data_IF_891975608890
#
_entry.id   IF_891975608890
#
_cell.length_a   1.000
_cell.length_b   1.000
_cell.length_c   1.000
_cell.angle_alpha   90.00
_cell.angle_beta   90.00
_cell.angle_gamma   90.00
#
_symmetry.space_group_name_H-M   'P 1'
#
loop_
_entity.id
_entity.type
_entity.pdbx_description
1 polymer ?
#
# COMPACT_ATOMS: atom_id res chain seq x y z
N UNK A 1 13.82 13.02 22.32
CA UNK A 1 14.05 12.27 21.68
C UNK A 1 14.28 12.88 19.78
N UNK A 2 14.19 12.28 19.28
CA UNK A 2 13.94 12.54 17.31
C UNK A 2 13.13 12.52 17.08
N UNK A 3 12.06 13.08 16.00
CA UNK A 3 10.78 12.89 15.41
C UNK A 3 11.02 12.05 14.23
N UNK A 4 10.29 10.90 14.38
CA UNK A 4 10.39 9.81 13.43
C UNK A 4 9.30 10.20 11.84
N UNK A 5 9.05 11.66 11.82
CA UNK A 5 8.33 12.27 11.03
C UNK A 5 8.76 13.07 10.50
N UNK A 6 9.81 13.87 10.83
CA UNK A 6 10.76 14.88 10.17
C UNK A 6 12.19 15.31 10.64
N UNK A 7 12.62 14.31 11.67
CA UNK A 7 13.76 14.25 11.85
C UNK A 7 14.58 15.23 13.27
N UNK A 8 13.99 16.37 13.57
CA UNK A 8 13.55 17.30 14.74
C UNK A 8 14.00 16.62 15.47
N UNK A 9 14.75 17.06 16.20
CA UNK A 9 15.70 16.73 18.05
C UNK A 9 14.39 17.29 18.47
N UNK A 10 13.72 16.96 19.54
CA UNK A 10 12.75 17.38 20.13
C UNK A 10 12.88 16.90 21.60
N UNK A 11 12.48 16.96 23.10
CA UNK A 11 12.53 16.72 24.28
C UNK A 11 12.16 15.20 25.01
N UNK A 12 12.19 14.93 25.69
CA UNK A 12 11.75 13.52 26.02
C UNK A 12 10.53 13.07 26.90
N UNK A 13 10.19 13.98 27.26
CA UNK A 13 9.05 14.10 27.78
C UNK A 13 7.85 15.04 26.43
N UNK A 14 7.68 15.68 25.59
CA UNK A 14 7.22 15.81 24.70
C UNK A 14 6.72 15.07 23.58
N UNK A 15 5.35 15.62 23.99
CA UNK A 15 3.97 14.55 23.49
C UNK A 15 3.89 14.91 22.03
N UNK A 16 4.59 15.76 21.25
CA UNK A 16 4.36 16.08 20.22
C UNK A 16 5.43 16.77 19.58
N UNK A 17 5.85 16.92 18.26
CA UNK A 17 7.05 17.51 17.32
C UNK A 17 6.93 18.85 17.13
N UNK A 18 7.54 19.60 17.76
CA UNK A 18 7.58 21.07 17.76
C UNK A 18 7.80 21.84 16.18
N UNK A 19 8.15 20.70 15.22
CA UNK A 19 8.36 21.26 14.21
C UNK A 19 7.48 21.07 13.16
N UNK A 20 7.11 19.70 12.90
CA UNK A 20 5.21 18.90 12.27
C UNK A 20 4.43 18.78 13.32
N UNK A 21 4.28 19.13 13.97
CA UNK A 21 3.11 18.57 15.27
C UNK A 21 2.47 16.91 15.03
N UNK A 22 3.67 16.39 14.32
CA UNK A 22 3.62 14.75 15.01
C UNK A 22 3.51 14.46 16.19
N UNK A 23 2.92 13.34 16.19
CA UNK A 23 2.79 12.80 18.01
C UNK A 23 4.18 11.82 18.25
N UNK A 24 4.73 12.16 19.32
CA UNK A 24 5.83 11.47 19.85
C UNK A 24 5.61 10.44 21.23
N UNK A 25 5.14 9.43 20.50
CA UNK A 25 4.83 8.04 21.78
C UNK A 25 5.99 7.82 22.27
N UNK A 26 6.22 8.36 23.77
CA UNK A 26 7.23 7.64 24.71
C UNK A 26 6.03 6.78 25.35
N UNK A 27 6.34 5.19 25.81
CA UNK A 27 5.89 4.95 26.53
C UNK A 27 6.75 4.84 27.86
N UNK A 28 6.09 5.52 28.52
CA UNK A 28 7.07 6.18 29.93
C UNK A 28 6.45 4.90 31.30
N UNK A 29 8.12 4.36 31.17
CA UNK A 29 7.91 3.22 32.50
C UNK A 29 7.75 3.91 34.18
N UNK A 30 6.08 4.65 34.08
CA UNK A 30 5.94 4.84 35.62
C UNK A 30 6.26 4.22 36.83
N UNK A 31 7.21 4.10 37.37
CA UNK A 31 7.60 3.65 38.45
C UNK A 31 7.02 4.58 39.59
N UNK A 32 6.34 4.31 40.55
CA UNK A 32 5.26 4.83 40.99
C UNK A 32 5.06 4.00 42.54
N UNK A 33 6.10 4.16 43.91
CA UNK A 33 6.10 3.60 45.20
C UNK A 33 6.80 4.93 45.83
N UNK A 34 6.58 4.93 46.84
CA UNK A 34 5.43 4.28 47.97
C UNK A 34 4.73 4.98 48.06
N UNK A 35 3.26 4.79 49.22
CA UNK A 35 2.99 4.99 50.79
C UNK A 35 1.41 4.19 50.87
N UNK A 36 1.19 4.04 52.22
CA UNK A 36 0.77 3.08 52.37
C UNK A 36 -0.59 3.86 53.51
N UNK A 37 -1.87 2.97 52.94
CA UNK A 37 -2.91 2.80 54.05
C UNK A 37 -4.28 1.52 53.05
N UNK A 38 -4.76 1.38 54.00
CA UNK A 38 -5.29 0.06 53.69
C UNK A 38 -7.17 0.45 53.56
N UNK A 39 -7.92 -0.73 52.79
CA UNK A 39 -9.04 -0.93 53.01
C UNK A 39 -9.80 -1.76 51.94
N UNK A 40 -9.83 -2.99 52.43
CA UNK A 40 -11.42 -4.21 52.24
C UNK A 40 -11.61 -4.42 50.90
N UNK A 41 -11.93 -5.42 50.68
CA UNK A 41 -12.97 -5.89 49.74
C UNK A 41 -12.89 -6.46 48.21
N UNK A 42 -12.57 -8.25 48.13
CA UNK A 42 -13.59 -9.41 48.32
C UNK A 42 -14.21 -9.07 46.87
N UNK A 43 -13.99 -9.86 45.51
CA UNK A 43 -13.92 -11.05 45.69
C UNK A 43 -13.82 -11.58 44.14
N UNK A 44 -13.49 -13.02 44.25
CA UNK A 44 -13.90 -13.39 42.45
C UNK A 44 -13.11 -13.90 41.68
N UNK A 45 -12.62 -15.13 41.66
CA UNK A 45 -12.94 -16.47 40.58
C UNK A 45 -11.69 -16.43 39.24
N UNK A 46 -11.06 -17.49 38.86
CA UNK A 46 -10.56 -18.15 37.77
C UNK A 46 -10.56 -16.92 36.68
N UNK A 47 -9.29 -17.02 35.53
CA UNK A 47 -8.24 -18.37 35.29
C UNK A 47 -7.00 -18.41 34.45
N UNK A 48 -6.00 -18.92 34.83
CA UNK A 48 -5.46 -20.39 35.00
C UNK A 48 -4.05 -20.39 34.94
N UNK A 49 -3.90 -21.72 35.72
CA UNK A 49 -2.40 -21.73 35.90
C UNK A 49 -1.45 -23.10 35.00
N UNK A 50 -0.86 -23.44 34.18
CA UNK A 50 0.28 -23.99 33.45
C UNK A 50 1.81 -24.14 34.01
N UNK A 51 2.07 -25.49 33.57
CA UNK A 51 3.15 -25.91 34.30
C UNK A 51 3.14 -26.73 35.94
N UNK A 52 4.06 -27.10 36.20
CA UNK A 52 5.22 -28.32 36.07
C UNK A 52 4.76 -29.45 36.28
N UNK A 53 5.70 -30.46 35.34
CA UNK A 53 6.72 -31.65 35.76
C UNK A 53 6.82 -31.91 36.71
N UNK A 54 6.81 -33.28 37.35
CA UNK A 54 7.17 -34.32 37.50
C UNK A 54 7.39 -35.88 37.36
N UNK A 55 8.30 -36.54 37.37
CA UNK A 55 8.72 -38.04 37.53
C UNK A 55 8.12 -39.23 37.75
N UNK A 56 8.57 -40.37 37.41
CA UNK A 56 8.11 -41.77 37.78
C UNK A 56 8.08 -42.87 36.76
N UNK A 57 9.18 -44.07 36.64
CA UNK A 57 9.10 -44.86 35.37
C UNK A 57 7.77 -46.32 35.90
N UNK A 58 7.75 -46.89 34.68
CA UNK A 58 7.62 -48.67 34.23
C UNK A 58 6.22 -48.66 33.73
N UNK A 59 5.96 -49.83 33.14
CA UNK A 59 6.84 -50.83 32.38
C UNK A 59 6.27 -51.80 31.07
N UNK A 60 6.66 -52.12 30.38
CA UNK A 60 6.41 -53.06 29.80
C UNK A 60 5.80 -53.61 29.11
N UNK A 61 5.66 -54.30 27.90
CA UNK A 61 4.55 -55.33 26.96
C UNK A 61 3.80 -54.67 26.17
N UNK A 62 3.75 -54.75 24.19
CA UNK A 62 3.66 -55.90 24.07
C UNK A 62 1.87 -56.83 23.56
N UNK A 63 1.54 -57.00 22.38
CA UNK A 63 1.49 -57.33 21.37
C UNK A 63 1.15 -56.57 19.85
N UNK A 64 1.16 -56.50 18.71
CA UNK A 64 1.36 -57.27 17.67
C UNK A 64 -0.10 -57.50 16.85
N UNK A 65 -0.23 -57.38 15.46
CA UNK A 65 -1.10 -57.92 14.78
C UNK A 65 -2.53 -56.71 14.52
N UNK A 66 -2.79 -56.10 13.21
CA UNK A 66 -2.60 -56.94 11.93
C UNK A 66 -3.26 -57.83 11.12
N UNK A 67 -3.83 -57.09 9.93
CA UNK A 67 -4.40 -57.72 8.57
C UNK A 67 -6.01 -58.52 8.73
N UNK A 68 -6.56 -57.69 7.82
CA UNK A 68 -7.60 -58.88 6.74
C UNK A 68 -9.11 -59.22 7.48
N UNK A 69 -10.33 -58.20 7.01
CA UNK A 69 -10.90 -57.66 5.60
C UNK A 69 -11.64 -59.29 5.02
N UNK A 70 -12.81 -59.36 5.23
CA UNK A 70 -14.01 -59.79 4.51
C UNK A 70 -15.17 -58.81 4.11
N UNK A 71 -16.05 -58.39 3.09
CA UNK A 71 -16.94 -58.68 2.53
C UNK A 71 -18.45 -59.39 3.80
N UNK A 72 -19.74 -58.87 2.79
CA UNK A 72 -20.36 -58.66 1.82
C UNK A 72 -21.65 -58.40 2.05
N UNK A 73 -22.25 -58.06 0.65
CA UNK A 73 -23.63 -57.59 0.33
C UNK A 73 -24.97 -56.95 1.22
N UNK A 74 -25.57 -56.03 0.37
CA UNK A 74 -26.43 -56.24 -0.06
C UNK A 74 -28.13 -56.59 -0.43
N UNK A 75 -28.81 -55.47 -0.46
CA UNK A 75 -30.26 -55.48 -0.82
C UNK A 75 -30.81 -53.58 -0.21
N UNK A 76 -31.93 -53.25 -1.10
CA UNK A 76 -33.14 -53.71 -2.26
C UNK A 76 -34.02 -54.01 -1.21
N UNK A 77 -35.23 -53.63 -0.88
CA UNK A 77 -36.03 -52.29 -1.59
C UNK A 77 -37.48 -52.08 -1.69
N UNK A 78 -38.03 -50.73 -2.42
CA UNK A 78 -39.39 -50.61 -2.56
C UNK A 78 -40.52 -50.97 -1.26
N UNK A 79 -41.29 -49.82 -1.83
CA UNK A 79 -43.07 -49.65 -1.46
C UNK A 79 -43.45 -50.00 0.03
N UNK A 80 -44.20 -48.85 0.17
CA UNK A 80 -45.23 -49.04 0.90
C UNK A 80 -46.22 -47.42 0.51
N UNK A 81 -47.63 -47.28 0.45
CA UNK A 81 -48.45 -45.95 0.48
C UNK A 81 -49.86 -45.74 0.68
N UNK A 82 -50.63 -44.63 0.99
CA UNK A 82 -51.99 -44.29 1.26
C UNK A 82 -52.16 -44.00 2.85
N UNK A 83 -52.49 -42.52 2.39
CA UNK A 83 -53.29 -41.58 2.71
C UNK A 83 -54.55 -42.14 4.15
N UNK A 84 -54.50 -40.85 4.96
CA UNK A 84 -55.99 -40.68 5.64
C UNK A 84 -55.97 -38.92 5.73
N UNK A 85 -57.33 -38.23 6.33
CA UNK A 85 -57.23 -36.55 6.16
C UNK A 85 -57.93 -36.39 6.69
N UNK A 86 -58.17 -34.52 7.08
CA UNK A 86 -59.12 -33.69 7.42
C UNK A 86 -58.35 -33.80 9.34
N UNK A 87 -59.77 -32.49 9.81
CA UNK A 87 -60.86 -31.85 9.46
C UNK A 87 -60.12 -30.37 10.26
N UNK A 88 -60.93 -29.36 9.63
CA UNK A 88 -60.08 -27.74 10.47
C UNK A 88 -61.24 -27.38 11.36
N UNK A 89 -60.60 -26.01 12.30
CA UNK A 89 -61.40 -24.84 12.53
C UNK A 89 -60.53 -24.04 13.16
N UNK A 90 -60.67 -22.46 12.94
CA UNK A 90 -60.27 -21.91 14.21
C UNK A 90 -61.13 -20.81 14.45
N UNK A 91 -61.18 -19.89 15.64
CA UNK A 91 -61.03 -18.77 15.53
C UNK A 91 -60.08 -17.54 16.43
N UNK A 92 -59.09 -16.70 16.34
CA UNK A 92 -58.96 -15.39 16.51
C UNK A 92 -59.15 -15.11 17.92
N UNK A 93 -57.75 -14.76 19.00
CA UNK A 93 -58.01 -13.28 19.43
C UNK A 93 -57.19 -12.43 19.59
N UNK A 94 -57.00 -11.19 18.18
CA UNK A 94 -56.17 -9.83 18.52
C UNK A 94 -55.28 -9.97 19.69
N UNK A 95 -54.06 -8.74 19.13
CA UNK A 95 -53.29 -7.99 20.54
C UNK A 95 -51.94 -7.90 18.86
N UNK A 96 -51.92 -6.02 18.96
CA UNK A 96 -51.12 -5.29 18.61
C UNK A 96 -51.28 -3.69 19.06
N UNK A 97 -50.79 -2.86 19.01
CA UNK A 97 -49.32 -2.60 18.28
C UNK A 97 -47.97 -3.04 19.31
N UNK A 98 -46.99 -2.53 18.50
CA UNK A 98 -46.26 -1.56 17.54
C UNK A 98 -44.83 -2.47 17.34
N UNK A 99 -44.90 -2.13 15.61
CA UNK A 99 -43.59 -2.02 15.14
C UNK A 99 -43.29 -0.79 13.77
N UNK A 100 -42.60 0.11 14.37
CA UNK A 100 -42.28 1.10 13.55
C UNK A 100 -40.90 1.58 12.80
N UNK A 101 -41.25 0.80 11.95
CA UNK A 101 -39.81 1.41 11.17
C UNK A 101 -40.06 2.37 10.15
N UNK A 102 -39.11 3.07 10.03
CA UNK A 102 -39.40 4.52 9.65
C UNK A 102 -38.86 4.19 7.92
N UNK A 103 -40.01 4.70 6.92
CA UNK A 103 -40.05 4.83 5.75
C UNK A 103 -38.94 5.32 5.06
N UNK A 104 -38.08 4.39 3.96
CA UNK A 104 -37.42 5.25 3.29
C UNK A 104 -37.74 5.49 1.82
N UNK A 105 -37.10 6.69 1.29
CA UNK A 105 -37.43 7.21 -0.39
C UNK A 105 -37.21 6.76 -1.29
N UNK A 106 -37.69 6.62 -2.18
CA UNK A 106 -37.49 5.35 -3.70
C UNK A 106 -36.57 6.44 -4.20
N UNK A 107 -34.93 6.69 -4.22
CA UNK A 107 -33.91 7.10 -5.13
C UNK A 107 -33.79 6.72 -6.28
N UNK A 108 -34.34 7.72 -7.43
CA UNK A 108 -34.32 7.92 -8.85
C UNK A 108 -33.33 8.96 -9.16
N UNK A 109 -32.44 8.43 -9.75
CA UNK A 109 -31.91 10.25 -10.32
C UNK A 109 -30.51 10.09 -9.23
N UNK A 110 -29.99 9.94 -9.71
CA UNK A 110 -28.10 10.55 -9.46
C UNK A 110 -27.36 11.10 -10.43
N UNK A 111 -27.33 12.14 -11.56
CA UNK A 111 -26.08 12.43 -12.24
C UNK A 111 -25.74 13.72 -11.90
N UNK A 112 -26.17 14.31 -10.41
CA UNK A 112 -25.84 15.95 -10.25
C UNK A 112 -24.59 15.75 -9.25
N UNK A 113 -23.90 14.59 -8.44
CA UNK A 113 -23.36 15.08 -7.73
C UNK A 113 -22.06 14.70 -8.28
N UNK A 114 -21.77 13.99 -9.42
CA UNK A 114 -20.58 13.95 -10.06
C UNK A 114 -20.23 15.11 -10.52
N UNK A 115 -20.89 15.55 -11.27
CA UNK A 115 -21.18 17.53 -12.02
C UNK A 115 -20.85 18.30 -10.49
N UNK A 116 -20.83 18.67 -9.92
CA UNK A 116 -20.85 18.82 -8.65
C UNK A 116 -18.96 18.88 -8.30
N UNK A 117 -18.64 17.86 -8.15
CA UNK A 117 -17.35 17.34 -7.61
C UNK A 117 -16.46 18.11 -9.47
N UNK A 118 -16.66 17.73 -10.57
CA UNK A 118 -16.41 18.23 -11.46
C UNK A 118 -15.84 19.62 -11.35
N UNK A 119 -17.06 20.14 -11.65
CA UNK A 119 -17.30 21.87 -11.23
C UNK A 119 -16.19 22.74 -9.89
N UNK A 120 -16.32 21.62 -9.03
CA UNK A 120 -15.51 22.14 -8.05
C UNK A 120 -13.74 22.51 -8.62
N UNK A 121 -13.77 21.41 -9.13
CA UNK A 121 -12.33 20.86 -9.24
C UNK A 121 -11.79 21.95 -10.39
N UNK A 122 -12.41 22.27 -11.52
CA UNK A 122 -12.50 23.01 -12.83
C UNK A 122 -12.13 24.57 -11.80
N UNK A 123 -12.93 25.12 -10.91
CA UNK A 123 -12.89 26.39 -10.46
C UNK A 123 -12.12 26.41 -9.68
N UNK A 124 -12.01 25.23 -8.57
CA UNK A 124 -10.50 25.68 -7.53
C UNK A 124 -9.21 25.82 -8.20
N UNK A 125 -8.75 24.86 -9.11
CA UNK A 125 -7.35 24.49 -10.00
C UNK A 125 -7.10 25.92 -10.67
N UNK A 126 -7.92 26.52 -11.71
CA UNK A 126 -7.55 27.74 -12.10
C UNK A 126 -6.82 28.87 -11.48
N UNK A 127 -7.67 28.87 -10.13
CA UNK A 127 -7.18 30.02 -9.10
C UNK A 127 -5.89 29.89 -8.81
N UNK A 128 -5.12 28.65 -8.44
CA UNK A 128 -4.06 28.47 -7.30
C UNK A 128 -2.72 28.75 -8.73
N UNK A 129 -3.07 28.32 -9.90
CA UNK A 129 -1.92 28.23 -10.93
C UNK A 129 -1.27 29.32 -11.51
N UNK A 130 -2.50 30.98 -11.03
CA UNK A 130 -2.64 31.76 -11.79
C UNK A 130 -1.48 32.88 -11.18
N UNK A 131 -1.45 33.12 -9.76
CA UNK A 131 -0.67 33.26 -8.95
C UNK A 131 0.45 33.21 -8.42
N UNK A 132 1.24 32.08 -9.17
CA UNK A 132 2.73 31.69 -8.66
C UNK A 132 3.69 31.56 -10.12
N UNK A 133 3.28 32.44 -11.33
CA UNK A 133 4.00 32.40 -12.42
C UNK A 133 4.42 34.03 -12.96
N UNK A 134 4.93 34.48 -12.43
CA UNK A 134 5.54 35.54 -12.76
C UNK A 134 6.65 36.75 -11.88
N UNK A 135 7.44 36.60 -13.31
CA UNK A 135 8.75 37.61 -12.99
C UNK A 135 10.29 36.55 -12.31
N UNK A 136 10.85 35.82 -13.73
CA UNK A 136 12.13 35.78 -13.99
C UNK A 136 12.76 36.14 -15.25
N UNK A 137 12.81 37.05 -16.17
CA UNK A 137 13.10 37.25 -17.41
C UNK A 137 14.46 37.30 -17.21
N UNK A 138 15.39 36.57 -18.34
CA UNK A 138 16.73 36.42 -18.23
C UNK A 138 17.31 37.81 -19.10
N UNK A 139 18.65 38.41 -18.95
CA UNK A 139 18.99 39.65 -19.60
C UNK A 139 20.61 39.80 -19.73
N UNK A 140 20.88 39.39 -20.38
CA UNK A 140 22.66 39.28 -20.92
C UNK A 140 22.62 40.77 -21.38
N UNK A 141 23.93 41.62 -20.92
CA UNK A 141 24.18 42.39 -22.01
C UNK A 141 25.79 42.94 -20.78
N UNK A 142 26.73 43.54 -21.92
CA UNK A 142 28.19 43.28 -21.86
C UNK A 142 28.71 44.47 -21.16
N UNK A 143 29.73 44.66 -20.64
CA UNK A 143 30.81 45.45 -20.32
C UNK A 143 30.56 46.64 -19.63
N UNK A 144 31.20 47.12 -18.64
CA UNK A 144 32.59 48.16 -18.81
C UNK A 144 33.72 48.44 -17.45
N UNK A 145 35.19 47.78 -18.08
CA UNK A 145 35.69 48.69 -17.09
C UNK A 145 35.89 49.15 -15.60
N UNK A 146 36.46 48.49 -14.99
CA UNK A 146 37.69 49.00 -13.97
C UNK A 146 38.45 48.29 -13.45
N UNK A 147 40.03 49.36 -13.00
CA UNK A 147 40.79 48.52 -13.07
C UNK A 147 41.44 48.63 -11.92
N UNK A 148 42.80 47.13 -11.39
CA UNK A 148 43.67 47.52 -10.15
C UNK A 148 44.02 46.29 -10.17
N UNK A 149 45.70 46.65 -10.75
CA UNK A 149 46.88 44.97 -10.75
C UNK A 149 47.42 44.87 -9.34
N UNK A 150 47.50 43.52 -9.07
CA UNK A 150 48.54 42.80 -8.23
C UNK A 150 48.76 41.77 -8.63
N UNK A 151 50.03 41.58 -8.62
CA UNK A 151 50.77 40.07 -8.95
C UNK A 151 50.19 38.84 -7.65
N UNK A 152 50.81 37.52 -7.72
CA UNK A 152 51.82 36.60 -8.18
C UNK A 152 51.62 35.34 -8.04
N UNK A 153 52.20 34.80 -9.30
CA UNK A 153 52.65 33.43 -9.15
C UNK A 153 52.33 32.73 -8.38
N UNK A 154 51.87 31.05 -8.58
CA UNK A 154 52.50 29.75 -8.23
C UNK A 154 52.22 29.17 -9.11
N UNK A 155 53.10 27.95 -9.57
CA UNK A 155 53.42 26.97 -10.49
C UNK A 155 52.49 25.62 -10.40
N UNK A 156 52.15 24.74 -10.75
CA UNK A 156 52.25 23.42 -11.14
C UNK A 156 51.05 23.28 -12.48
N UNK A 157 51.45 22.54 -13.44
CA UNK A 157 52.83 21.56 -13.82
C UNK A 157 51.73 19.93 -13.70
N UNK A 158 51.58 19.50 -15.25
CA UNK A 158 51.48 18.40 -15.67
C UNK A 158 50.35 17.24 -15.10
N UNK A 159 49.89 16.37 -15.20
CA UNK A 159 50.52 15.62 -16.41
C UNK A 159 48.81 15.08 -17.04
N UNK A 160 48.87 14.63 -18.61
CA UNK A 160 48.18 13.81 -19.13
C UNK A 160 48.25 12.34 -19.10
N UNK A 161 46.67 11.94 -19.01
CA UNK A 161 46.35 10.32 -19.21
C UNK A 161 44.80 10.08 -18.74
N UNK A 162 44.24 9.50 -19.96
CA UNK A 162 45.13 8.79 -21.13
C UNK A 162 43.48 8.46 -21.72
N UNK A 163 43.64 8.39 -23.28
CA UNK A 163 42.57 8.14 -24.29
C UNK A 163 42.57 6.50 -24.65
N UNK A 164 41.13 6.10 -23.49
CA UNK A 164 41.55 4.40 -23.77
C UNK A 164 39.71 4.11 -24.01
N UNK A 165 39.94 4.07 -25.52
CA UNK A 165 38.59 3.69 -26.30
C UNK A 165 37.95 2.24 -25.72
N UNK A 166 36.89 1.88 -24.99
CA UNK A 166 36.66 0.40 -24.84
C UNK A 166 35.00 0.32 -24.53
N UNK A 167 34.76 -0.05 -25.57
CA UNK A 167 33.57 -0.73 -25.88
C UNK A 167 32.31 -0.50 -25.33
N UNK A 168 31.54 0.26 -26.40
CA UNK A 168 30.33 0.98 -25.83
C UNK A 168 29.15 -0.09 -25.89
N UNK A 169 28.76 -0.62 -24.72
CA UNK A 169 27.60 -1.36 -24.23
C UNK A 169 27.06 0.13 -23.78
N UNK A 170 25.89 0.97 -23.74
CA UNK A 170 25.39 2.47 -23.76
C UNK A 170 24.61 1.40 -22.21
N UNK A 171 25.26 1.42 -21.30
CA UNK A 171 24.80 1.39 -19.79
C UNK A 171 24.03 2.25 -19.66
N UNK A 172 22.63 2.99 -19.81
CA UNK A 172 21.42 3.40 -19.49
C UNK A 172 21.86 3.90 -18.05
N UNK A 173 21.79 5.45 -17.55
CA UNK A 173 22.07 5.66 -16.07
C UNK A 173 21.36 5.51 -15.15
N UNK A 174 21.18 5.00 -13.71
CA UNK A 174 20.30 4.47 -12.98
C UNK A 174 19.27 5.92 -12.69
N UNK A 175 18.23 5.79 -13.22
CA UNK A 175 16.84 6.96 -12.74
C UNK A 175 16.57 7.01 -11.61
N UNK A 176 16.59 5.45 -10.76
CA UNK A 176 15.40 5.14 -9.46
C UNK A 176 16.96 4.56 -8.91
N UNK A 177 16.54 4.69 -7.05
CA UNK A 177 17.85 4.50 -6.37
C UNK A 177 16.87 4.08 -4.71
N UNK A 178 17.67 3.63 -4.24
CA UNK A 178 17.24 3.20 -2.53
C UNK A 178 16.44 4.17 -1.99
N UNK A 179 17.19 5.51 -2.44
CA UNK A 179 16.35 6.98 -1.31
C UNK A 179 15.25 7.08 -1.64
N UNK A 180 15.08 7.12 -3.55
CA UNK A 180 13.83 7.85 -4.03
C UNK A 180 12.65 6.33 -3.79
N UNK A 181 12.76 5.20 -3.46
CA UNK A 181 12.05 4.25 -2.59
C UNK A 181 11.73 4.51 -1.53
N UNK A 182 12.41 5.09 -0.67
CA UNK A 182 11.80 5.23 0.82
C UNK A 182 11.47 7.12 0.70
N UNK A 183 11.72 7.60 -0.19
CA UNK A 183 10.52 8.98 -0.36
C UNK A 183 9.62 8.59 -1.21
N UNK A 184 9.23 7.25 -1.52
CA UNK A 184 7.95 6.84 -2.08
C UNK A 184 7.10 6.43 -1.29
N UNK A 185 7.67 5.33 -0.39
CA UNK A 185 6.97 4.76 1.04
C UNK A 185 6.75 6.15 1.96
N UNK A 186 7.29 7.09 1.86
CA UNK A 186 7.15 8.29 2.94
C UNK A 186 5.70 8.68 2.43
N UNK A 187 5.98 9.12 1.02
CA UNK A 187 4.65 9.95 0.16
C UNK A 187 3.69 9.29 0.53
N UNK A 188 3.73 7.42 0.06
CA UNK A 188 2.49 6.58 0.03
C UNK A 188 1.66 6.70 1.24
N UNK A 189 2.81 6.64 2.43
CA UNK A 189 2.14 6.92 3.89
C UNK A 189 1.04 8.32 3.90
N UNK A 190 1.48 9.09 3.93
CA UNK A 190 1.02 10.54 3.66
C UNK A 190 -0.24 10.53 2.47
N UNK A 191 -0.33 10.40 1.45
CA UNK A 191 -1.07 9.90 0.66
C UNK A 191 -2.34 9.10 0.96
N UNK A 192 -1.87 7.78 1.31
CA UNK A 192 -3.09 6.58 1.81
C UNK A 192 -3.58 7.41 3.03
N UNK A 193 -3.29 7.93 3.96
CA UNK A 193 -3.72 8.14 5.17
C UNK A 193 -4.73 9.68 4.41
N UNK A 194 -4.56 10.04 3.76
CA UNK A 194 -5.26 11.33 3.12
C UNK A 194 -6.56 10.86 2.30
N UNK A 195 -5.95 9.57 1.44
CA UNK A 195 -7.00 9.07 0.92
C UNK A 195 -8.40 8.18 1.78
N UNK A 196 -8.13 7.98 3.48
CA UNK A 196 -8.46 6.91 3.81
C UNK A 196 -8.29 5.42 3.51
N UNK A 197 -7.55 5.08 2.74
CA UNK A 197 -7.11 3.61 2.30
C UNK A 197 -5.79 3.03 2.71
N UNK A 198 -5.80 1.96 2.92
CA UNK A 198 -3.82 1.34 3.19
C UNK A 198 -4.17 0.45 2.21
N UNK A 199 -2.76 1.16 1.60
CA UNK A 199 -1.93 0.03 0.73
C UNK A 199 -0.88 -1.09 1.02
N UNK A 200 -0.96 -1.81 0.48
CA UNK A 200 0.37 -3.01 0.25
C UNK A 200 1.45 -2.72 -0.53
N UNK A 201 2.48 -2.85 -0.27
CA UNK A 201 3.37 -1.81 -0.87
C UNK A 201 5.07 -2.00 -1.08
N UNK A 202 5.54 -2.53 -2.67
CA UNK A 202 6.71 -3.07 -2.99
C UNK A 202 7.87 -1.64 -2.05
N UNK A 203 7.62 -0.83 -2.05
CA UNK A 203 8.28 0.09 -2.21
C UNK A 203 8.56 0.30 -0.16
N UNK A 204 7.70 -0.90 0.62
CA UNK A 204 8.22 -1.34 2.31
C UNK A 204 8.64 -2.68 2.07
N UNK A 205 9.35 -2.72 0.83
CA UNK A 205 9.93 -3.71 0.69
C UNK A 205 9.30 -5.61 0.85
N UNK A 206 7.75 -4.90 0.88
CA UNK A 206 7.16 -6.03 0.89
C UNK A 206 6.76 -6.79 -0.28
N UNK A 207 6.32 -7.84 -0.57
CA UNK A 207 5.93 -8.67 -1.72
C UNK A 207 4.12 -8.20 -1.35
N UNK A 208 3.37 -8.42 -2.64
CA UNK A 208 1.58 -7.83 -2.96
C UNK A 208 1.22 -8.64 -3.40
N UNK A 209 0.35 -9.53 -3.16
CA UNK A 209 -0.65 -10.35 -3.75
C UNK A 209 -2.22 -9.93 -4.10
N UNK A 210 -2.45 -10.08 -5.28
CA UNK A 210 -3.91 -9.65 -5.54
C UNK A 210 -4.45 -10.99 -6.37
N UNK A 211 -5.38 -11.26 -6.08
CA UNK A 211 -6.36 -12.61 -7.14
C UNK A 211 -5.75 -12.99 -7.96
N UNK A 212 -3.88 -13.23 -7.35
CA UNK A 212 -3.15 -14.85 -7.84
C UNK A 212 -2.15 -13.59 -9.23
N UNK A 213 -1.89 -12.71 -8.91
CA UNK A 213 -1.17 -11.77 -9.12
C UNK A 213 -0.28 -11.62 -8.48
N UNK A 214 0.73 -11.90 -8.14
CA UNK A 214 2.35 -11.57 -7.21
C UNK A 214 2.98 -10.51 -7.42
N UNK A 215 3.29 -9.60 -6.80
CA UNK A 215 3.72 -8.76 -7.20
C UNK A 215 5.18 -8.35 -5.89
N UNK A 216 6.42 -8.18 -6.53
CA UNK A 216 7.11 -8.12 -7.90
C UNK A 216 7.23 -9.26 -8.61
N UNK A 217 6.95 -10.99 -8.21
CA UNK A 217 7.66 -12.05 -8.19
C UNK A 217 7.29 -12.10 -10.07
N UNK A 218 5.76 -11.87 -10.29
CA UNK A 218 5.00 -12.03 -11.79
C UNK A 218 5.71 -10.91 -12.56
N UNK A 219 6.27 -10.22 -12.30
CA UNK A 219 6.22 -9.26 -13.51
C UNK A 219 8.08 -9.26 -13.78
N UNK A 220 9.20 -9.80 -12.47
CA UNK A 220 10.28 -10.02 -12.37
C UNK A 220 10.30 -11.44 -13.10
N UNK A 221 9.50 -12.41 -13.16
CA UNK A 221 9.56 -13.58 -13.52
C UNK A 221 8.82 -13.88 -14.57
N UNK A 222 8.54 -12.87 -15.48
CA UNK A 222 7.78 -12.42 -16.22
C UNK A 222 6.07 -13.74 -16.54
N UNK A 223 5.67 -14.28 -15.39
CA UNK A 223 4.57 -14.86 -15.45
C UNK A 223 3.15 -13.89 -15.82
N UNK A 224 3.59 -12.67 -15.52
CA UNK A 224 2.31 -11.65 -16.03
C UNK A 224 1.14 -11.79 -17.57
N UNK A 225 1.82 -12.40 -18.31
CA UNK A 225 1.38 -12.32 -19.44
C UNK A 225 -0.11 -12.36 -19.89
N UNK A 226 -0.82 -13.47 -19.23
CA UNK A 226 -2.08 -13.30 -18.81
C UNK A 226 -2.72 -12.79 -18.04
N UNK A 227 -2.13 -11.94 -17.13
CA UNK A 227 -2.22 -11.40 -16.19
C UNK A 227 -2.63 -9.72 -16.25
N UNK A 228 -2.41 -9.54 -17.13
CA UNK A 228 -1.89 -7.62 -17.58
C UNK A 228 -1.50 -7.52 -18.53
N UNK A 229 -2.52 -6.18 -19.06
CA UNK A 229 -2.38 -5.31 -20.19
C UNK A 229 -2.25 -4.06 -20.15
N UNK A 230 -1.54 -3.15 -20.95
CA UNK A 230 -1.69 -1.98 -20.75
C UNK A 230 -2.59 -0.87 -21.67
N UNK A 231 -3.39 -0.43 -21.75
CA UNK A 231 -4.14 0.26 -22.52
C UNK A 231 -5.03 -0.58 -23.94
N UNK A 232 -5.35 -1.93 -23.29
CA UNK A 232 -5.96 -2.45 -23.69
C UNK A 232 -5.11 -3.48 -24.73
N UNK A 233 -3.37 -3.62 -24.29
CA UNK A 233 -2.77 -4.42 -25.01
C UNK A 233 -2.23 -5.20 -24.19
N UNK A 234 -1.82 -6.75 -24.95
CA UNK A 234 -0.07 -6.82 -23.90
C UNK A 234 0.85 -5.88 -24.54
N UNK A 235 1.69 -5.75 -22.96
CA UNK A 235 3.03 -5.02 -23.11
C UNK A 235 3.96 -5.55 -22.89
N UNK A 236 5.75 -5.36 -22.38
CA UNK A 236 6.71 -5.84 -22.13
C UNK A 236 6.72 -5.33 -20.78
N UNK A 237 6.29 -5.52 -19.75
CA UNK A 237 6.52 -4.83 -18.53
C UNK A 237 7.98 -5.25 -17.52
N UNK A 238 8.91 -4.40 -17.40
CA UNK A 238 9.91 -5.06 -16.79
C UNK A 238 10.41 -4.67 -15.23
N UNK A 239 10.50 -5.39 -14.49
CA UNK A 239 11.08 -5.05 -12.42
C UNK A 239 12.28 -4.84 -12.68
N UNK A 240 12.59 -3.70 -11.98
CA UNK A 240 13.96 -3.12 -12.06
C UNK A 240 14.14 -2.25 -10.92
N UNK A 241 15.25 -2.19 -9.99
CA UNK A 241 15.64 -1.38 -8.86
C UNK A 241 16.16 -0.01 -9.17
N UNK A 242 15.98 0.29 -10.57
CA UNK A 242 16.67 1.33 -10.75
C UNK A 242 16.89 1.60 -12.13
N UNK A 243 15.87 1.23 -12.56
CA UNK A 243 15.17 1.82 -13.89
C UNK A 243 16.07 2.49 -15.02
N UNK A 244 16.81 1.71 -15.27
CA UNK A 244 18.53 1.62 -15.97
C UNK A 244 18.64 0.80 -17.41
N UNK A 245 17.47 0.26 -17.47
CA UNK A 245 17.16 -0.43 -19.18
C UNK A 245 16.39 0.27 -20.08
N UNK A 246 16.88 -0.39 -21.26
CA UNK A 246 15.98 0.19 -22.23
C UNK A 246 14.45 -0.49 -23.15
N UNK A 247 13.82 -0.91 -21.81
CA UNK A 247 12.52 -1.23 -21.68
C UNK A 247 11.28 -0.23 -21.82
N UNK A 248 10.10 -0.03 -22.49
CA UNK A 248 9.81 0.59 -22.78
C UNK A 248 9.15 0.91 -20.79
N UNK A 249 8.37 -0.26 -20.74
CA UNK A 249 7.96 0.13 -19.20
C UNK A 249 8.99 -0.78 -17.74
N UNK A 250 9.50 0.33 -17.46
CA UNK A 250 10.39 0.20 -16.70
C UNK A 250 9.75 0.36 -14.81
N UNK A 251 9.02 -0.97 -14.50
CA UNK A 251 8.77 -1.00 -12.94
C UNK A 251 9.21 -1.22 -11.85
N UNK A 252 9.36 -0.05 -11.22
CA UNK A 252 10.39 0.22 -9.71
C UNK A 252 9.81 0.00 -8.70
N UNK A 253 7.71 0.08 -8.41
CA UNK A 253 7.03 -0.10 -7.25
C UNK A 253 5.81 -1.25 -7.63
N UNK A 254 5.23 -1.30 -6.55
CA UNK A 254 4.00 -1.52 -7.32
C UNK A 254 3.29 -1.76 -5.81
N UNK A 255 2.00 -0.63 -5.82
CA UNK A 255 1.10 -0.85 -4.74
C UNK A 255 -0.60 -1.59 -4.75
N UNK A 256 -1.24 -2.45 -3.67
CA UNK A 256 -2.23 -2.64 -4.23
C UNK A 256 -3.42 -2.55 -2.51
N UNK A 257 -4.26 -1.93 -2.67
CA UNK A 257 -5.53 -1.58 -2.33
C UNK A 257 -6.56 -3.22 -2.49
N UNK A 258 -7.26 -3.51 -1.23
CA UNK A 258 -7.95 -4.36 -1.36
C UNK A 258 -9.05 -3.82 0.01
N UNK A 259 -10.17 -4.41 -0.82
CA UNK A 259 -11.52 -4.00 0.41
C UNK A 259 -12.87 -4.27 -0.08
N UNK A 260 -12.81 -5.56 0.58
CA UNK A 260 -14.12 -6.33 -0.13
C UNK A 260 -14.08 -7.12 -1.51
N UNK A 261 -14.82 -6.67 -2.40
CA UNK A 261 -14.73 -7.10 -3.73
C UNK A 261 -13.58 -5.56 -4.59
N UNK A 262 -13.77 -4.42 -3.74
CA UNK A 262 -12.78 -3.15 -4.29
C UNK A 262 -11.74 -3.66 -4.57
N UNK A 263 -10.97 -3.87 -5.93
CA UNK A 263 -9.46 -4.08 -5.73
C UNK A 263 -8.58 -2.58 -6.36
N UNK A 264 -7.81 -2.00 -6.37
CA UNK A 264 -7.00 -1.08 -7.08
C UNK A 264 -5.54 -1.39 -6.87
N UNK A 265 -4.91 -1.32 -8.24
CA UNK A 265 -3.63 -1.92 -8.06
C UNK A 265 -2.95 -0.72 -9.03
N UNK A 266 -1.76 0.25 -8.26
CA UNK A 266 -0.94 1.22 -8.60
C UNK A 266 0.29 0.14 -8.95
N UNK A 267 0.82 0.50 -10.08
CA UNK A 267 2.40 0.20 -10.23
C UNK A 267 2.99 1.77 -11.14
N UNK A 268 4.19 2.11 -10.34
CA UNK A 268 4.88 2.74 -10.62
C UNK A 268 6.40 2.99 -11.68
N UNK A 269 6.28 3.45 -12.86
CA UNK A 269 7.03 3.18 -14.20
C UNK A 269 7.64 4.11 -14.09
N UNK A 270 8.76 3.85 -15.03
CA UNK A 270 9.41 4.61 -16.05
C UNK A 270 9.02 4.13 -17.48
N UNK A 271 8.02 5.19 -18.15
CA UNK A 271 7.61 5.04 -19.33
C UNK A 271 8.20 5.40 -20.28
N UNK A 272 9.16 5.13 -21.42
CA UNK A 272 10.03 5.73 -22.84
C UNK A 272 11.29 6.43 -21.64
N UNK A 273 11.19 6.20 -20.41
CA UNK A 273 12.57 7.24 -19.51
C UNK A 273 11.77 8.04 -18.55
N UNK A 274 10.24 8.57 -18.95
CA UNK A 274 9.72 9.50 -18.33
C UNK A 274 8.74 8.97 -16.92
N UNK A 275 8.81 9.26 -15.85
CA UNK A 275 7.83 8.62 -14.35
C UNK A 275 6.46 8.84 -15.12
N UNK A 276 5.66 7.73 -14.74
CA UNK A 276 4.47 7.15 -14.86
C UNK A 276 4.01 6.30 -13.91
N UNK A 277 2.40 6.93 -13.25
CA UNK A 277 1.67 5.64 -12.33
C UNK A 277 0.62 5.64 -13.06
N UNK A 278 0.82 4.13 -13.31
CA UNK A 278 -0.50 3.20 -13.91
C UNK A 278 -1.31 2.86 -12.88
N UNK A 279 -2.53 2.40 -13.26
CA UNK A 279 -3.80 2.21 -12.23
C UNK A 279 -4.45 1.00 -13.18
N UNK A 280 -5.03 -0.05 -12.08
CA UNK A 280 -5.87 -0.74 -12.42
C UNK A 280 -6.95 -0.78 -11.68
N UNK A 281 -8.50 -1.06 -11.91
CA UNK A 281 -9.31 -1.09 -10.82
C UNK A 281 -9.93 -2.54 -11.20
N UNK A 282 -9.77 -3.13 -12.30
CA UNK A 282 -10.66 -4.48 -12.69
C UNK A 282 -10.58 -5.53 -11.60
N UNK A 283 -11.70 -6.08 -11.83
CA UNK A 283 -12.10 -6.98 -11.12
C UNK A 283 -12.28 -8.76 -11.91
N UNK A 284 -11.28 -8.65 -13.27
CA UNK A 284 -11.06 -9.47 -14.15
C UNK A 284 -10.56 -10.50 -13.29
N UNK A 285 -9.64 -11.18 -14.23
CA UNK A 285 -8.55 -12.32 -14.07
C UNK A 285 -7.92 -12.14 -15.27
N UNK A 286 -7.79 -10.85 -16.15
CA UNK A 286 -6.59 -10.11 -16.23
C UNK A 286 -7.24 -8.63 -15.78
N UNK A 287 -5.56 -7.74 -15.64
CA UNK A 287 -6.33 -6.24 -14.86
C UNK A 287 -5.36 -5.39 -16.31
N UNK A 288 -6.75 -4.43 -16.90
CA UNK A 288 -5.77 -3.15 -17.69
C UNK A 288 -5.50 -2.55 -16.70
N UNK A 289 -4.04 -2.23 -17.17
CA UNK A 289 -3.79 -0.42 -16.37
C UNK A 289 -3.81 0.53 -17.74
N UNK A 290 -3.95 1.47 -17.21
CA UNK A 290 -4.05 2.97 -17.88
C UNK A 290 -3.19 3.74 -16.88
N UNK A 291 -2.49 5.21 -18.00
CA UNK A 291 -1.76 5.65 -16.54
C UNK A 291 -3.05 6.62 -16.07
N UNK A 292 -2.48 6.87 -14.64
CA UNK A 292 -3.46 7.36 -13.37
C UNK A 292 -3.74 8.99 -13.76
N UNK A 293 -5.50 8.74 -13.33
CA UNK A 293 -6.05 10.32 -13.51
C UNK A 293 -5.74 10.77 -11.87
N UNK A 294 -5.08 10.07 -11.13
CA UNK A 294 -5.04 10.66 -9.55
C UNK A 294 -3.49 11.66 -10.03
N UNK A 295 -3.74 12.75 -9.81
CA UNK A 295 -3.02 13.56 -10.20
C UNK A 295 -1.64 13.89 -9.03
N UNK A 296 -1.76 13.69 -7.76
CA UNK A 296 -1.57 13.71 -6.80
C UNK A 296 0.00 12.06 -6.84
N UNK A 297 -0.76 11.12 -6.80
CA UNK A 297 -0.04 10.41 -7.61
C UNK A 297 1.46 10.27 -8.85
N UNK A 298 0.57 11.20 -9.66
CA UNK A 298 1.76 11.13 -11.05
C UNK A 298 1.99 12.50 -10.66
N UNK A 299 2.09 13.47 -10.05
CA UNK A 299 3.15 14.51 -9.18
C UNK A 299 3.79 14.71 -8.41
N UNK A 300 3.49 13.37 -7.44
CA UNK A 300 4.31 12.59 -6.20
C UNK A 300 5.18 12.08 -6.77
N UNK A 301 5.46 10.93 -7.35
CA UNK A 301 5.61 10.38 -8.09
C UNK A 301 6.97 10.58 -9.00
N UNK A 302 6.81 11.26 -9.68
CA UNK A 302 7.57 12.22 -10.54
C UNK A 302 8.51 13.28 -10.26
N UNK A 303 8.05 14.03 -8.71
CA UNK A 303 9.18 14.27 -8.14
C UNK A 303 9.80 13.93 -7.60
N UNK A 304 9.63 12.54 -7.27
CA UNK A 304 10.62 11.84 -5.96
C UNK A 304 11.82 11.03 -7.81
N UNK A 305 11.10 10.91 -8.25
CA UNK A 305 11.57 10.09 -9.76
C UNK A 305 12.80 10.80 -10.51
N UNK A 306 12.03 12.23 -10.70
CA UNK A 306 13.21 13.49 -10.99
C UNK A 306 13.97 14.33 -9.64
N UNK A 307 14.02 14.15 -8.90
CA UNK A 307 14.90 14.18 -7.83
C UNK A 307 16.11 13.70 -7.90
N UNK A 308 17.40 14.93 -8.54
CA UNK A 308 19.04 14.57 -8.25
C UNK A 308 19.29 13.38 -7.48
#
# INVERSE_FOLDING_TARGET
>A
MYCPNCGKKNDLDALFCENCGARLILPTSSSAAPHSAASSATTHATSENAASRADTRSAADVDDHTTRAAQSDSSAGVENTVDDTDDTVAPTTRSAQHAQQSPRPPHRGLPALLLALIVIVLVGGGYYWFSHNSANTDSTTTATSSSSTATKSSSSSSAASTQSSSSSTTKTAAKWSTAKMSELSSFMSTWQDTMNQSYAGTYDGQSVSVDGLDLPTDIRDNNYQNKITVNGNAVKLTWTTKANTDANYQVVAAAAYQHGTQVIIYLYVFHDGSPDVLVSQDTNTTYNFTSSANTDLQNGFAKIANAD
#
